data_IF_319626274566
#
_entry.id   IF_319626274566
#
_cell.length_a   1.000
_cell.length_b   1.000
_cell.length_c   1.000
_cell.angle_alpha   90.00
_cell.angle_beta   90.00
_cell.angle_gamma   90.00
#
_symmetry.space_group_name_H-M   'P 1'
#
loop_
_entity.id
_entity.type
_entity.pdbx_description
1 polymer ?
#
# COMPACT_ATOMS: atom_id res chain seq x y z
N UNK A 1 -2.81 -21.64 25.34
CA UNK A 1 -2.48 -20.10 25.42
C UNK A 1 -3.89 -19.65 25.94
N UNK A 2 -3.93 -18.66 27.22
CA UNK A 2 -5.40 -18.17 27.43
C UNK A 2 -5.21 -16.93 26.84
N UNK A 3 -6.31 -16.45 26.32
CA UNK A 3 -6.53 -15.25 25.48
C UNK A 3 -7.37 -14.30 26.91
N UNK A 4 -6.65 -13.00 26.89
CA UNK A 4 -7.55 -12.18 28.02
C UNK A 4 -8.82 -11.71 27.82
N UNK A 5 -10.27 -12.66 28.61
CA UNK A 5 -11.46 -12.15 27.97
C UNK A 5 -11.96 -10.61 28.52
N UNK A 6 -11.05 -9.43 28.99
CA UNK A 6 -11.44 -8.43 29.09
C UNK A 6 -10.59 -6.94 28.16
N UNK A 7 -10.08 -8.15 27.03
CA UNK A 7 -9.53 -6.98 25.68
C UNK A 7 -10.98 -7.33 24.75
N UNK A 8 -11.85 -6.46 24.74
CA UNK A 8 -12.51 -6.04 23.33
C UNK A 8 -11.48 -5.73 21.99
N UNK A 9 -11.42 -7.23 21.20
CA UNK A 9 -10.04 -7.03 20.63
C UNK A 9 -10.63 -5.72 18.89
N UNK A 10 -9.74 -5.54 19.40
CA UNK A 10 -9.88 -4.18 18.27
C UNK A 10 -9.55 -5.01 16.63
N UNK A 11 -10.27 -4.50 15.68
CA UNK A 11 -10.14 -5.12 14.47
C UNK A 11 -8.58 -4.45 14.21
N UNK A 12 -7.71 -5.56 13.53
CA UNK A 12 -6.90 -4.72 13.06
C UNK A 12 -6.63 -4.57 11.48
N UNK A 13 -6.19 -3.46 10.96
CA UNK A 13 -6.21 -3.45 9.94
C UNK A 13 -5.04 -2.72 8.70
N UNK A 14 -4.50 -3.53 7.59
CA UNK A 14 -3.52 -2.85 7.05
C UNK A 14 -3.45 -1.37 7.03
N UNK A 15 -2.37 -0.43 6.71
CA UNK A 15 -2.44 0.84 6.57
C UNK A 15 -1.35 1.48 5.91
N UNK A 16 -1.67 1.93 4.86
CA UNK A 16 0.02 2.80 4.05
C UNK A 16 0.42 3.04 4.69
N UNK A 17 1.84 3.64 5.42
CA UNK A 17 2.40 3.75 6.60
C UNK A 17 2.60 5.26 5.99
N UNK A 18 2.53 5.81 5.08
CA UNK A 18 2.96 6.95 4.76
C UNK A 18 1.59 7.85 5.38
N UNK A 19 0.41 7.39 5.20
CA UNK A 19 -0.53 7.76 5.64
C UNK A 19 -0.71 8.31 7.40
N UNK A 20 -0.01 6.98 7.96
CA UNK A 20 0.14 7.75 9.54
C UNK A 20 1.69 8.15 9.41
N UNK A 21 2.37 9.18 8.85
CA UNK A 21 2.91 10.38 9.04
C UNK A 21 4.62 9.30 9.03
N UNK A 22 4.71 8.02 8.72
CA UNK A 22 5.81 7.46 8.48
C UNK A 22 6.75 7.88 6.75
N UNK A 23 7.89 8.57 7.12
CA UNK A 23 8.42 9.21 6.00
C UNK A 23 9.42 8.36 5.28
N UNK A 24 8.05 7.40 4.31
CA UNK A 24 8.60 5.80 3.46
C UNK A 24 8.53 6.43 2.39
N UNK A 25 7.84 7.81 1.85
CA UNK A 25 7.63 8.35 0.49
C UNK A 25 8.70 8.08 -0.91
N UNK A 26 9.01 8.02 -1.67
CA UNK A 26 9.52 7.96 -2.94
C UNK A 26 10.63 9.36 -2.48
N UNK A 27 10.09 10.49 -2.57
CA UNK A 27 10.91 11.56 -2.26
C UNK A 27 10.95 11.76 -0.56
N UNK A 28 10.88 10.86 0.21
CA UNK A 28 11.55 10.93 1.98
C UNK A 28 10.30 11.18 2.78
N UNK A 29 8.92 12.11 1.79
CA UNK A 29 8.05 12.69 2.47
C UNK A 29 7.03 11.49 3.33
N UNK A 30 6.09 11.95 4.04
CA UNK A 30 4.73 11.09 4.30
C UNK A 30 3.65 11.97 4.10
N UNK A 31 2.58 11.13 4.00
CA UNK A 31 1.19 11.64 3.59
C UNK A 31 0.20 11.47 4.64
N UNK A 32 0.59 11.92 6.12
CA UNK A 32 -0.22 11.44 7.29
C UNK A 32 -1.48 12.11 6.80
N UNK A 33 -2.62 11.09 7.25
CA UNK A 33 -3.82 11.41 7.50
C UNK A 33 -4.57 11.38 8.79
N UNK A 34 -4.59 12.61 9.13
CA UNK A 34 -5.74 12.92 10.64
C UNK A 34 -7.13 12.15 10.52
N UNK A 35 -7.65 12.58 9.17
CA UNK A 35 -9.10 12.18 9.38
C UNK A 35 -9.14 10.36 9.69
N UNK A 36 -8.20 9.75 8.64
CA UNK A 36 -8.27 8.63 8.47
C UNK A 36 -8.14 7.84 10.11
N UNK A 37 -6.68 8.70 10.76
CA UNK A 37 -6.66 8.07 12.11
C UNK A 37 -7.88 8.01 12.51
N UNK A 38 -8.33 9.49 13.06
CA UNK A 38 -9.24 9.33 13.50
C UNK A 38 -11.21 8.62 13.00
N UNK A 39 -11.35 8.38 12.04
CA UNK A 39 -11.95 7.02 12.08
C UNK A 39 -11.40 5.89 12.29
N UNK A 40 -10.30 5.45 11.91
CA UNK A 40 -9.95 4.34 12.31
C UNK A 40 -9.93 4.11 13.86
N UNK A 41 -9.54 5.03 14.79
CA UNK A 41 -9.87 4.71 15.93
C UNK A 41 -11.75 5.15 16.78
N UNK A 42 -12.11 6.23 16.04
CA UNK A 42 -13.76 6.00 15.83
C UNK A 42 -14.55 4.58 15.81
N UNK A 43 -14.43 3.67 14.63
CA UNK A 43 -14.46 2.57 14.25
C UNK A 43 -13.80 0.80 15.07
N UNK A 44 -13.14 1.72 16.06
CA UNK A 44 -12.35 0.28 17.28
C UNK A 44 -11.62 -0.46 16.28
N UNK A 45 -10.77 0.47 15.13
CA UNK A 45 -9.59 -0.30 14.51
C UNK A 45 -8.39 0.44 14.97
N UNK A 46 -7.38 -0.50 14.59
CA UNK A 46 -6.17 -0.61 14.81
C UNK A 46 -5.35 -1.18 13.89
N UNK A 47 -4.50 0.30 13.18
CA UNK A 47 -3.76 0.12 11.99
C UNK A 47 -2.33 -0.15 12.42
N UNK A 48 -2.10 -1.36 11.28
CA UNK A 48 -0.73 -2.30 11.07
C UNK A 48 -0.39 -1.21 10.14
N UNK A 49 0.90 -0.29 10.04
CA UNK A 49 1.94 0.31 8.96
C UNK A 49 2.22 -0.72 8.45
N UNK A 50 2.14 -0.51 6.95
CA UNK A 50 3.03 -0.93 6.13
C UNK A 50 3.35 -0.15 4.98
N UNK A 51 4.97 -0.47 4.56
CA UNK A 51 5.31 0.33 3.19
C UNK A 51 5.64 -0.78 2.49
N UNK A 52 5.07 -1.36 1.30
CA UNK A 52 5.47 -2.14 0.21
C UNK A 52 6.42 -1.78 -0.27
N UNK A 53 7.18 -0.48 -0.35
CA UNK A 53 8.37 -0.19 -1.61
C UNK A 53 9.10 -0.32 -0.51
N UNK A 54 9.23 -0.08 0.68
CA UNK A 54 10.42 -0.54 1.59
C UNK A 54 10.94 -1.88 2.41
N UNK A 55 9.85 -2.46 2.15
CA UNK A 55 9.64 -4.27 2.68
C UNK A 55 10.18 -4.70 1.68
N UNK A 56 9.65 -4.61 0.20
CA UNK A 56 10.61 -4.93 -0.75
C UNK A 56 12.19 -4.23 -0.99
N UNK A 57 12.35 -3.80 -0.04
CA UNK A 57 14.20 -3.34 -0.60
C UNK A 57 14.15 -1.78 -1.23
N UNK A 58 13.23 -1.20 -1.61
CA UNK A 58 13.54 -0.05 -2.19
C UNK A 58 14.07 0.98 -0.76
N UNK A 59 15.09 1.95 -1.37
CA UNK A 59 15.61 2.48 -0.69
C UNK A 59 14.14 4.22 -0.14
N UNK A 60 14.66 4.70 1.13
CA UNK A 60 13.76 6.25 0.76
C UNK A 60 15.13 7.40 1.12
N UNK A 61 15.38 8.51 0.14
CA UNK A 61 14.26 8.25 -1.07
C UNK A 61 14.22 7.32 -1.93
N UNK A 62 14.13 7.59 -3.16
CA UNK A 62 13.77 6.57 -4.37
C UNK A 62 13.33 7.49 -5.38
N UNK A 63 13.96 6.98 -6.73
CA UNK A 63 13.53 7.49 -7.82
C UNK A 63 11.79 6.78 -7.79
N UNK A 64 10.71 8.06 -8.70
CA UNK A 64 9.55 7.50 -9.23
C UNK A 64 9.31 6.24 -9.94
N UNK A 65 8.88 5.68 -9.99
CA UNK A 65 8.25 4.21 -10.94
C UNK A 65 6.98 4.23 -11.49
N UNK A 66 6.75 3.70 -12.07
CA UNK A 66 5.34 2.99 -13.01
C UNK A 66 5.43 1.77 -13.86
N UNK A 67 4.25 0.84 -14.02
CA UNK A 67 4.23 -0.07 -14.44
C UNK A 67 4.55 0.34 -15.64
N UNK A 68 4.82 -0.19 -16.35
CA UNK A 68 5.60 -0.31 -17.94
C UNK A 68 4.60 -0.05 -19.03
N UNK A 69 3.39 -1.22 -18.85
CA UNK A 69 2.23 -1.30 -20.00
C UNK A 69 0.90 -1.90 -18.80
N UNK A 70 -0.13 -1.95 -19.49
CA UNK A 70 -1.07 -3.01 -19.32
C UNK A 70 -2.01 -2.61 -17.77
N UNK A 71 -1.23 -3.27 -16.73
CA UNK A 71 -1.52 -2.60 -15.60
C UNK A 71 -1.24 -3.58 -14.62
N UNK A 72 -1.38 -3.51 -13.01
CA UNK A 72 -0.99 -4.10 -12.21
C UNK A 72 -1.49 -6.29 -12.08
N UNK A 73 -2.45 -6.31 -12.99
CA UNK A 73 -2.97 -7.56 -13.15
C UNK A 73 -1.69 -8.32 -14.29
N UNK A 74 -1.00 -7.64 -15.12
CA UNK A 74 -0.22 -8.69 -16.36
C UNK A 74 0.90 -8.41 -15.51
N UNK A 75 1.33 -7.20 -14.47
CA UNK A 75 2.89 -7.60 -13.33
C UNK A 75 2.65 -8.47 -13.02
N UNK A 76 1.28 -9.13 -11.61
CA UNK A 76 1.51 -10.38 -11.27
C UNK A 76 1.62 -11.74 -11.66
N UNK A 77 0.79 -11.26 -12.88
CA UNK A 77 0.92 -12.87 -14.24
C UNK A 77 2.38 -12.88 -14.91
N UNK A 78 3.43 -11.99 -14.65
CA UNK A 78 4.49 -12.05 -15.17
C UNK A 78 4.61 -11.61 -16.50
N UNK A 79 3.82 -10.67 -16.90
CA UNK A 79 3.66 -10.55 -18.62
C UNK A 79 4.07 -9.15 -18.77
N UNK A 80 4.28 -8.42 -17.37
CA UNK A 80 4.95 -6.26 -17.50
C UNK A 80 5.71 -7.01 -16.13
N UNK A 81 6.46 -5.45 -15.63
CA UNK A 81 7.04 -5.27 -15.04
C UNK A 81 6.68 -3.77 -14.41
N UNK A 82 8.23 -3.38 -13.64
CA UNK A 82 7.92 -1.84 -13.05
C UNK A 82 9.24 -1.41 -13.63
N UNK A 83 9.23 -0.03 -13.96
CA UNK A 83 10.48 0.67 -14.10
C UNK A 83 10.42 1.98 -13.46
N UNK A 84 11.98 2.43 -13.23
CA UNK A 84 11.75 4.05 -12.44
C UNK A 84 12.00 4.78 -13.75
N UNK A 85 11.61 6.16 -12.80
CA UNK A 85 11.62 7.52 -14.23
C UNK A 85 12.81 7.14 -15.10
N UNK A 86 14.13 6.58 -14.80
CA UNK A 86 15.54 6.74 -15.14
C UNK A 86 16.11 4.91 -16.06
N UNK A 87 14.65 4.09 -16.10
CA UNK A 87 14.93 3.23 -16.69
C UNK A 87 14.93 1.71 -15.98
N UNK A 88 15.33 1.64 -14.62
CA UNK A 88 15.60 0.55 -13.81
C UNK A 88 14.59 0.04 -13.95
N UNK A 89 14.95 -1.38 -13.55
CA UNK A 89 13.73 -2.40 -13.14
C UNK A 89 13.62 -2.79 -11.90
N UNK A 90 12.51 -2.51 -11.51
CA UNK A 90 12.08 -2.28 -10.07
C UNK A 90 10.96 -3.50 -9.79
N UNK A 91 10.84 -4.48 -10.39
CA UNK A 91 9.44 -5.04 -10.84
C UNK A 91 9.80 -6.19 -9.16
N UNK A 92 11.19 -6.74 -8.47
CA UNK A 92 10.96 -8.03 -8.11
C UNK A 92 10.84 -6.79 -6.65
N UNK A 93 11.15 -5.83 -6.45
CA UNK A 93 10.76 -4.92 -5.25
C UNK A 93 9.23 -5.03 -4.71
N UNK A 94 8.72 -4.81 -5.96
CA UNK A 94 7.30 -4.11 -5.81
C UNK A 94 6.89 -5.55 -5.58
N UNK A 95 6.89 -6.46 -6.33
CA UNK A 95 6.50 -8.25 -6.00
C UNK A 95 6.70 -8.26 -4.25
N UNK A 96 8.19 -8.22 -3.97
CA UNK A 96 8.11 -8.73 -2.69
C UNK A 96 7.45 -7.93 -1.80
N UNK A 97 7.55 -6.51 -1.75
CA UNK A 97 6.99 -5.73 -1.39
C UNK A 97 5.19 -6.38 -1.10
N UNK A 98 4.21 -6.27 -2.80
CA UNK A 98 2.79 -6.86 -2.42
C UNK A 98 2.89 -8.00 -1.15
N UNK A 99 3.86 -9.24 -1.76
CA UNK A 99 3.94 -10.41 -1.01
C UNK A 99 3.50 -10.08 0.48
N UNK A 100 4.79 -9.57 0.71
CA UNK A 100 5.02 -8.91 2.54
C UNK A 100 3.46 -8.50 2.83
N UNK A 101 3.13 -7.32 2.10
CA UNK A 101 2.25 -6.82 2.71
C UNK A 101 0.79 -8.33 2.76
N UNK A 102 0.62 -8.79 2.18
CA UNK A 102 -0.50 -10.18 2.17
C UNK A 102 0.32 -10.84 2.88
N UNK A 103 1.55 -11.36 2.57
CA UNK A 103 1.75 -12.69 4.41
C UNK A 103 1.05 -11.63 5.64
N UNK A 104 1.73 -10.85 5.85
CA UNK A 104 1.16 -9.74 7.11
C UNK A 104 -0.39 -9.87 7.34
N UNK A 105 -1.20 -9.69 6.39
CA UNK A 105 -2.01 -9.60 6.21
C UNK A 105 -2.86 -11.46 7.03
N UNK A 106 -2.78 -12.10 6.16
CA UNK A 106 -2.43 -13.24 6.33
C UNK A 106 -2.28 -13.75 7.90
N UNK A 107 -1.05 -13.68 8.46
CA UNK A 107 -0.63 -14.00 9.86
C UNK A 107 -1.70 -13.33 10.93
N UNK A 108 -2.05 -12.07 10.08
CA UNK A 108 -2.56 -11.27 11.62
C UNK A 108 -4.17 -11.41 11.72
N UNK A 109 -4.76 -12.06 10.46
CA UNK A 109 -5.79 -12.12 9.89
C UNK A 109 -6.56 -11.09 9.85
N UNK A 110 -5.88 -10.27 8.90
CA UNK A 110 -6.50 -8.65 8.56
C UNK A 110 -7.53 -9.30 7.02
N UNK A 111 -8.01 -8.56 7.13
CA UNK A 111 -9.38 -8.44 6.15
C UNK A 111 -9.72 -7.39 5.25
N UNK A 112 -9.35 -6.03 5.84
CA UNK A 112 -9.19 -4.87 5.30
C UNK A 112 -7.69 -4.23 5.32
N UNK A 113 -7.59 -3.16 3.84
CA UNK A 113 -6.62 -2.49 3.83
C UNK A 113 -7.09 -1.12 3.42
N UNK A 114 -6.23 0.22 4.13
CA UNK A 114 -6.08 1.62 3.87
C UNK A 114 -4.90 1.81 3.09
N UNK A 115 -4.97 2.10 1.65
CA UNK A 115 -3.72 2.27 0.87
C UNK A 115 -3.81 3.78 0.28
N UNK A 116 -2.91 4.16 0.09
CA UNK A 116 -2.48 5.16 -0.23
C UNK A 116 -2.72 5.35 -2.24
N UNK A 117 -3.96 5.90 -2.18
CA UNK A 117 -4.57 6.28 -3.54
C UNK A 117 -2.89 6.77 -4.80
N UNK A 118 -3.57 6.40 -5.83
CA UNK A 118 -2.21 6.96 -7.28
C UNK A 118 -0.70 6.24 -6.89
N UNK A 119 -0.99 5.63 -6.12
CA UNK A 119 0.92 5.02 -6.30
C UNK A 119 0.97 3.74 -7.08
N UNK A 120 2.06 3.14 -7.68
CA UNK A 120 1.88 2.04 -8.59
C UNK A 120 2.16 0.76 -7.31
N UNK A 121 2.16 0.68 -5.95
CA UNK A 121 1.94 0.41 -5.40
C UNK A 121 0.62 -0.37 -4.32
N UNK A 122 0.51 0.99 -4.21
CA UNK A 122 -0.67 1.12 -3.14
C UNK A 122 -2.04 2.02 -3.32
N UNK A 123 -1.87 2.34 -4.83
CA UNK A 123 -3.04 2.82 -5.70
C UNK A 123 -4.30 1.69 -5.75
N UNK A 124 -5.85 2.70 -5.38
CA UNK A 124 -6.51 1.02 -5.70
C UNK A 124 -7.39 1.58 -6.64
N UNK A 125 -7.96 2.50 -7.09
CA UNK A 125 -8.91 3.41 -7.74
C UNK A 125 -7.79 3.99 -9.33
N UNK A 126 -6.66 4.61 -8.50
CA UNK A 126 -5.94 4.75 -9.83
C UNK A 126 -3.82 4.61 -9.73
N UNK A 127 -3.31 4.52 -10.49
CA UNK A 127 -1.83 4.08 -10.41
C UNK A 127 -1.40 4.77 -11.81
N UNK A 128 -0.33 4.41 -12.31
CA UNK A 128 1.04 5.02 -13.09
C UNK A 128 0.93 3.71 -13.86
N UNK A 129 0.81 4.07 -15.22
CA UNK A 129 1.13 3.22 -16.10
C UNK A 129 2.38 4.50 -17.54
N UNK A 130 3.43 3.83 -17.85
CA UNK A 130 4.29 4.57 -18.64
C UNK A 130 4.39 5.84 -17.98
N UNK A 131 3.98 6.35 -16.80
CA UNK A 131 4.00 7.48 -16.04
C UNK A 131 2.93 8.05 -16.12
N UNK A 132 1.89 7.78 -16.52
CA UNK A 132 0.47 8.62 -16.77
C UNK A 132 -0.39 7.67 -15.60
N UNK A 133 -1.37 8.67 -15.50
CA UNK A 133 -2.24 8.13 -14.58
C UNK A 133 -3.41 7.39 -15.26
N UNK A 134 -3.68 6.23 -14.83
CA UNK A 134 -4.57 5.57 -15.38
C UNK A 134 -5.76 4.68 -14.08
N UNK A 135 -6.60 4.35 -14.89
CA UNK A 135 -7.83 3.98 -13.97
C UNK A 135 -7.23 2.53 -13.36
N UNK A 136 -7.13 1.82 -12.55
CA UNK A 136 -6.80 0.43 -12.09
C UNK A 136 -5.95 0.67 -10.44
N UNK A 137 -5.64 -0.74 -10.34
CA UNK A 137 -5.07 -0.77 -8.69
C UNK A 137 -3.72 -0.60 -9.54
N UNK A 138 -2.53 -0.15 -8.01
CA UNK A 138 -1.39 -0.81 -8.06
C UNK A 138 -0.66 -2.15 -7.83
N UNK A 139 -0.01 -2.18 -7.80
CA UNK A 139 0.68 -4.13 -7.52
C UNK A 139 0.00 -4.51 -6.13
N UNK A 140 0.34 -3.90 -4.97
CA UNK A 140 -0.29 -4.64 -3.65
C UNK A 140 -1.43 -4.87 -3.25
N UNK A 141 -2.27 -3.47 -3.97
CA UNK A 141 -3.60 -3.42 -3.73
C UNK A 141 -4.55 -4.54 -4.91
N UNK A 142 -3.79 -4.83 -5.90
CA UNK A 142 -4.41 -5.99 -6.95
C UNK A 142 -4.30 -7.31 -6.44
N UNK A 143 -3.12 -7.54 -5.76
CA UNK A 143 -2.43 -8.50 -4.59
C UNK A 143 -3.72 -9.02 -4.03
N UNK A 144 -3.63 -7.86 -3.22
CA UNK A 144 -4.60 -7.88 -2.00
C UNK A 144 -6.14 -8.34 -2.17
N UNK A 145 -6.48 -7.64 -3.07
CA UNK A 145 -7.80 -7.81 -3.92
C UNK A 145 -7.81 -9.10 -3.99
N UNK A 146 -7.32 -9.78 -4.90
CA UNK A 146 -7.25 -11.28 -5.50
C UNK A 146 -7.15 -12.56 -4.63
N UNK A 147 -6.94 -11.72 -3.16
CA UNK A 147 -6.68 -12.98 -1.93
C UNK A 147 -7.59 -12.43 -1.04
N UNK A 148 -8.80 -11.43 -1.75
CA UNK A 148 -10.10 -11.30 -0.75
C UNK A 148 -10.18 -10.20 0.56
N UNK A 149 -8.57 -9.34 0.27
CA UNK A 149 -8.72 -8.42 1.20
C UNK A 149 -9.28 -6.94 0.76
N UNK A 150 -10.01 -6.67 1.28
CA UNK A 150 -10.91 -5.29 1.21
C UNK A 150 -10.00 -4.04 0.97
N UNK A 151 -9.65 -3.32 -0.28
CA UNK A 151 -8.80 -2.28 -0.37
C UNK A 151 -10.10 -1.15 -0.45
N UNK A 152 -9.30 -0.31 0.65
CA UNK A 152 -9.59 0.96 0.44
C UNK A 152 -8.37 2.00 0.06
N UNK A 153 -8.85 3.45 -1.13
CA UNK A 153 -8.22 4.09 -1.72
C UNK A 153 -8.15 5.74 -0.73
N UNK A 154 -6.98 5.96 0.13
CA UNK A 154 -7.34 7.02 0.46
C UNK A 154 -5.95 8.07 -0.01
N UNK A 155 -6.56 9.23 -0.58
CA UNK A 155 -5.90 10.48 -1.38
C UNK A 155 -4.26 11.02 -0.33
N UNK A 156 -5.13 11.20 0.99
CA UNK A 156 -4.85 11.72 2.25
C UNK A 156 -4.59 13.49 2.44
N UNK A 157 -5.13 13.58 3.40
CA UNK A 157 -5.45 15.19 3.34
C UNK A 157 -4.30 16.18 3.75
N UNK A 158 -3.91 17.00 2.91
CA UNK A 158 -2.90 17.95 3.59
C UNK A 158 -3.20 18.47 4.25
N UNK A 159 -3.34 18.67 5.77
CA UNK A 159 -3.88 19.99 6.46
C UNK A 159 -3.02 21.24 5.67
N UNK A 160 -3.79 22.26 5.26
CA UNK A 160 -3.25 23.76 4.40
C UNK A 160 -2.54 23.97 6.07
N UNK A 161 -1.29 24.30 6.20
CA UNK A 161 -0.90 25.00 7.29
C UNK A 161 -1.05 26.38 7.60
#
# INVERSE_FOLDING_TARGET
MSADPTKVPFQEVLVSACLLGQACRYDGGHNRDRVLEQQLTQEGMRAVPFCPEEHGGLSTPRPAAWIEREGASAVLDGETGLRTAEGRNVTDEFIAGARGALELCQERQLTRAFLKERSPSCGVCTTHVDGIAVPGPGVTAALLERNGIECTGVMGHRESS
#
